data_IF_271036688560
#
_entry.id   IF_271036688560
#
_cell.length_a   1.000
_cell.length_b   1.000
_cell.length_c   1.000
_cell.angle_alpha   90.00
_cell.angle_beta   90.00
_cell.angle_gamma   90.00
#
_symmetry.space_group_name_H-M   'P 1'
#
loop_
_entity.id
_entity.type
_entity.pdbx_description
1 polymer ?
#
# COMPACT_ATOMS: atom_id res chain seq x y z
N UNK A 1 6.99 12.77 8.87
CA UNK A 1 5.60 12.57 9.57
C UNK A 1 6.03 10.30 9.93
N UNK A 2 6.04 10.24 10.76
CA UNK A 2 6.22 8.77 11.40
C UNK A 2 5.39 8.01 10.14
N UNK A 3 6.18 6.93 9.40
CA UNK A 3 5.70 5.62 8.33
C UNK A 3 4.01 5.41 9.39
N UNK A 4 3.67 4.99 8.08
CA UNK A 4 1.67 4.63 8.22
C UNK A 4 1.81 2.79 7.81
N UNK A 5 1.46 1.74 8.54
CA UNK A 5 0.89 0.39 7.58
C UNK A 5 -0.11 1.40 7.01
N UNK A 6 -0.46 0.95 5.51
CA UNK A 6 -1.10 1.14 4.66
C UNK A 6 -1.79 -0.74 4.07
N UNK A 7 -2.93 -0.79 3.62
CA UNK A 7 -3.46 -1.88 2.55
C UNK A 7 -3.51 -0.77 0.84
N UNK A 8 -3.16 -1.45 0.15
CA UNK A 8 -2.81 -0.72 -1.46
C UNK A 8 -2.93 -1.61 -2.75
N UNK A 9 -3.86 -1.44 -2.74
CA UNK A 9 -4.43 -2.08 -4.76
C UNK A 9 -4.70 -1.90 -5.30
N UNK A 10 -3.99 -2.15 -6.46
CA UNK A 10 -3.87 -1.44 -8.00
C UNK A 10 -5.67 -1.67 -8.92
N UNK A 11 -6.33 -0.37 -8.85
CA UNK A 11 -7.62 -0.88 -9.35
C UNK A 11 -7.69 -0.64 -10.99
N UNK A 12 -6.68 0.11 -11.93
CA UNK A 12 -6.81 0.00 -13.21
C UNK A 12 -6.76 -1.07 -13.74
N UNK A 13 -7.48 -1.66 -14.33
CA UNK A 13 -7.64 -2.58 -15.21
C UNK A 13 -8.56 -4.30 -14.21
N UNK A 14 -8.90 -3.94 -12.91
CA UNK A 14 -9.22 -4.75 -11.98
C UNK A 14 -10.92 -4.28 -11.70
N UNK A 15 -11.13 -5.86 -11.21
CA UNK A 15 -12.61 -5.38 -10.54
C UNK A 15 -12.97 -6.12 -9.28
N UNK A 16 -11.80 -5.26 -8.07
CA UNK A 16 -11.66 -5.89 -6.92
C UNK A 16 -10.70 -6.80 -6.89
N UNK A 17 -10.09 -7.71 -7.25
CA UNK A 17 -9.35 -8.59 -7.25
C UNK A 17 -7.70 -8.11 -7.95
N UNK A 18 -7.49 -6.84 -8.05
CA UNK A 18 -6.06 -6.17 -8.43
C UNK A 18 -5.15 -7.02 -7.35
N UNK A 19 -3.61 -6.81 -7.62
CA UNK A 19 -2.59 -7.28 -7.03
C UNK A 19 -2.63 -5.87 -6.06
N UNK A 20 -2.42 -6.56 -4.90
CA UNK A 20 -1.93 -5.88 -3.54
C UNK A 20 -1.52 -5.95 -2.38
N UNK A 21 -0.88 -4.97 -1.81
CA UNK A 21 0.20 -5.01 -1.13
C UNK A 21 -0.34 -4.22 0.56
N UNK A 22 0.40 -5.07 1.28
CA UNK A 22 0.37 -4.30 2.89
C UNK A 22 2.13 -3.90 3.43
N UNK A 23 1.91 -2.18 3.61
CA UNK A 23 3.23 -2.10 3.63
C UNK A 23 3.79 -0.77 4.36
N UNK A 24 4.41 -0.33 4.96
CA UNK A 24 4.79 1.08 5.38
C UNK A 24 4.68 2.05 4.44
N UNK A 25 4.22 2.95 4.62
CA UNK A 25 4.46 4.55 3.44
C UNK A 25 4.92 5.26 3.90
N UNK A 26 5.43 5.64 3.04
CA UNK A 26 5.95 7.56 3.80
C UNK A 26 5.08 8.91 3.34
N UNK A 27 4.78 10.15 3.69
CA UNK A 27 4.32 11.10 3.22
C UNK A 27 5.29 11.69 2.70
N UNK A 28 5.05 12.79 1.86
CA UNK A 28 5.65 13.93 1.65
C UNK A 28 5.26 15.08 2.99
N UNK A 29 5.88 16.18 2.45
CA UNK A 29 5.54 17.13 3.87
C UNK A 29 4.29 17.63 3.64
N UNK A 30 3.60 18.02 2.85
CA UNK A 30 1.78 18.06 2.36
C UNK A 30 0.88 17.09 2.62
N UNK A 31 1.34 16.41 2.70
CA UNK A 31 0.56 14.89 3.19
C UNK A 31 0.12 14.29 1.26
N UNK A 32 0.23 14.95 0.44
CA UNK A 32 -0.73 15.14 -0.88
C UNK A 32 0.57 14.18 -1.87
N UNK A 33 0.92 13.17 -1.70
CA UNK A 33 1.90 12.61 -2.08
C UNK A 33 2.89 11.16 -1.31
N UNK A 34 2.50 9.92 -1.95
CA UNK A 34 2.38 8.79 -0.78
C UNK A 34 3.52 8.28 -1.62
N UNK A 35 4.76 7.82 -1.39
CA UNK A 35 6.23 6.87 -1.31
C UNK A 35 5.31 5.22 -0.42
N UNK A 36 5.72 4.09 -2.03
CA UNK A 36 5.76 3.33 -1.21
C UNK A 36 6.25 2.54 -2.45
N UNK A 37 7.25 1.05 -2.21
CA UNK A 37 7.48 0.25 -3.13
C UNK A 37 8.61 0.57 -4.39
N UNK A 38 9.54 1.11 -4.30
CA UNK A 38 9.90 2.11 -5.58
C UNK A 38 8.58 3.35 -6.20
N UNK A 39 7.47 3.40 -6.11
CA UNK A 39 6.29 4.22 -6.56
C UNK A 39 6.18 5.44 -5.48
N UNK A 40 5.69 6.21 -6.20
CA UNK A 40 5.15 7.50 -5.14
C UNK A 40 3.62 7.48 -6.34
N UNK A 41 2.33 7.94 -5.55
CA UNK A 41 0.98 8.43 -5.11
C UNK A 41 0.75 9.62 -5.17
N UNK A 42 0.17 10.30 -6.12
CA UNK A 42 -1.03 11.62 -5.70
C UNK A 42 -2.33 11.02 -4.95
N UNK A 43 -2.38 11.71 -3.58
CA UNK A 43 -2.88 11.27 -2.74
C UNK A 43 -3.05 11.51 -1.47
N UNK A 44 -4.15 11.15 -0.90
CA UNK A 44 -4.28 11.40 0.80
C UNK A 44 -3.93 10.31 1.83
N UNK A 45 -3.76 9.11 1.32
CA UNK A 45 -3.73 8.09 2.21
C UNK A 45 -4.66 7.07 2.59
N UNK A 46 -6.10 7.76 1.93
CA UNK A 46 -7.07 6.66 2.27
C UNK A 46 -7.73 7.27 0.82
N UNK A 47 -8.45 5.92 0.49
CA UNK A 47 -9.11 6.46 -0.91
C UNK A 47 -8.56 6.26 -2.05
N UNK A 48 -8.50 6.41 -3.70
CA UNK A 48 -8.22 6.48 -4.34
C UNK A 48 -6.59 7.54 -4.43
N UNK A 49 -6.17 6.80 -4.59
CA UNK A 49 -4.76 7.34 -5.40
C UNK A 49 -3.53 6.98 -6.86
N UNK A 50 -3.37 8.22 -7.43
CA UNK A 50 -3.16 7.84 -8.80
C UNK A 50 -1.44 8.16 -8.61
N UNK A 51 -0.92 6.48 -9.18
CA UNK A 51 0.81 6.34 -9.55
C UNK A 51 1.01 7.64 -10.51
N UNK A 52 2.05 8.74 -10.10
CA UNK A 52 2.58 9.57 -10.62
C UNK A 52 3.41 9.44 -12.10
N UNK A 53 3.86 7.56 -12.51
CA UNK A 53 4.72 7.30 -13.77
C UNK A 53 3.67 6.67 -14.37
N UNK A 54 2.75 6.11 -14.35
CA UNK A 54 1.76 5.86 -14.92
C UNK A 54 0.65 6.00 -14.97
N UNK A 55 0.07 6.79 -14.10
CA UNK A 55 -1.31 7.30 -14.01
C UNK A 55 -2.65 6.35 -13.58
N UNK A 56 -2.00 5.01 -13.36
CA UNK A 56 -3.38 4.02 -12.92
C UNK A 56 -3.97 4.77 -11.48
N UNK A 57 -4.75 4.18 -11.30
CA UNK A 57 -5.91 4.01 -9.93
C UNK A 57 -5.16 3.01 -9.19
N UNK A 58 -4.99 3.39 -7.78
CA UNK A 58 -4.73 2.07 -6.92
C UNK A 58 -5.89 2.77 -5.66
N UNK A 59 -6.45 2.12 -4.90
CA UNK A 59 -7.36 2.29 -3.86
C UNK A 59 -5.94 2.08 -2.41
N UNK A 60 -6.04 3.26 -1.82
CA UNK A 60 -4.67 2.98 -0.35
C UNK A 60 -5.99 3.34 0.77
N UNK A 61 -5.69 2.59 2.10
CA UNK A 61 -6.40 2.65 3.05
C UNK A 61 -5.89 2.03 4.07
N UNK A 62 -5.95 2.62 5.42
CA UNK A 62 -5.60 2.24 6.85
C UNK A 62 -5.82 0.18 6.75
N UNK A 63 -5.16 -0.67 7.95
CA UNK A 63 -5.62 -1.74 8.38
C UNK A 63 -6.65 -1.84 9.03
N UNK A 64 -7.51 -2.85 8.66
CA UNK A 64 -8.92 -2.73 9.38
C UNK A 64 -8.31 -4.23 10.52
N UNK A 65 -8.40 -3.77 11.70
CA UNK A 65 -8.42 -4.68 12.84
C UNK A 65 -8.99 -5.98 12.67
N UNK A 66 -9.77 -6.49 11.82
CA UNK A 66 -10.32 -7.90 11.62
C UNK A 66 -9.44 -8.45 10.60
N UNK A 67 -8.45 -7.86 9.71
CA UNK A 67 -7.51 -8.69 9.15
C UNK A 67 -8.03 -8.54 7.85
N UNK A 68 -9.28 -8.41 7.21
CA UNK A 68 -9.94 -8.29 6.10
C UNK A 68 -10.03 -6.80 5.32
N UNK A 69 -8.63 -6.68 5.06
CA UNK A 69 -8.24 -5.29 4.02
C UNK A 69 -8.48 -5.14 2.67
N UNK A 70 -9.00 -6.43 2.06
CA UNK A 70 -9.60 -6.29 0.53
C UNK A 70 -10.68 -5.98 0.74
N UNK A 71 -11.30 -5.40 -0.58
CA UNK A 71 -13.03 -5.35 -0.63
C UNK A 71 -13.64 -7.08 -0.52
N UNK A 72 -14.99 -6.87 0.01
CA UNK A 72 -15.16 -8.57 0.11
C UNK A 72 -15.73 -9.05 -0.65
N UNK A 73 -15.84 -8.89 -1.88
CA UNK A 73 -15.73 -9.13 -3.21
C UNK A 73 -14.91 -9.29 -3.87
N UNK A 74 -13.42 -8.97 -3.36
CA UNK A 74 -11.69 -9.20 -4.08
C UNK A 74 -11.56 -10.05 -3.57
N UNK A 75 -10.57 -10.88 -4.47
CA UNK A 75 -9.78 -11.94 -4.38
C UNK A 75 -8.68 -12.11 -4.66
N UNK A 76 -7.80 -12.93 -4.32
CA UNK A 76 -6.39 -12.94 -4.22
C UNK A 76 -5.70 -12.72 -3.51
N UNK A 77 -4.41 -12.85 -3.55
CA UNK A 77 -3.08 -12.84 -2.08
C UNK A 77 -3.06 -11.63 -1.95
N UNK A 78 -2.89 -10.90 -0.83
CA UNK A 78 -1.94 -9.95 -0.56
C UNK A 78 0.02 -9.88 -0.35
N UNK A 79 0.73 -9.18 -0.88
CA UNK A 79 1.86 -8.59 -0.72
C UNK A 79 2.34 -8.16 0.71
N UNK A 80 2.88 -8.83 1.56
CA UNK A 80 2.52 -8.32 2.84
C UNK A 80 4.44 -7.62 3.20
N UNK A 81 5.22 -6.95 3.45
CA UNK A 81 6.09 -6.77 3.60
C UNK A 81 7.08 -7.44 4.97
N UNK A 82 7.68 -7.87 4.66
CA UNK A 82 8.26 -9.23 5.44
C UNK A 82 8.92 -8.33 6.95
N UNK A 83 9.29 -7.09 6.69
CA UNK A 83 9.82 -5.96 7.66
C UNK A 83 8.74 -5.73 8.88
N UNK A 84 7.65 -5.94 8.55
CA UNK A 84 6.14 -5.18 9.12
C UNK A 84 5.37 -6.67 9.58
N UNK A 85 5.37 -7.65 9.64
CA UNK A 85 4.58 -8.64 9.68
C UNK A 85 4.20 -8.88 11.54
N UNK A 86 5.33 -8.70 12.26
CA UNK A 86 4.70 -8.26 13.61
C UNK A 86 4.05 -7.67 14.16
N UNK A 87 4.02 -5.65 13.70
CA UNK A 87 3.31 -5.12 13.79
C UNK A 87 1.81 -4.81 13.18
N UNK A 88 1.53 -5.19 12.18
CA UNK A 88 0.61 -5.80 11.01
C UNK A 88 -0.25 -7.09 12.32
N UNK A 89 0.51 -8.05 12.65
CA UNK A 89 -0.42 -8.88 13.61
C UNK A 89 -0.69 -8.68 15.02
N UNK A 90 -0.09 -7.39 15.33
CA UNK A 90 -0.62 -6.78 16.75
C UNK A 90 -2.08 -5.93 16.78
N UNK A 91 -1.48 -5.25 14.78
CA UNK A 91 -2.66 -4.02 14.81
C UNK A 91 -4.23 -5.59 14.63
N UNK A 92 -4.34 -6.58 13.75
CA UNK A 92 -5.04 -7.61 13.66
C UNK A 92 -5.63 -8.89 14.75
N UNK A 93 -4.71 -8.69 15.80
CA UNK A 93 -4.79 -9.58 17.19
C UNK A 93 -4.72 -10.68 16.63
N UNK A 94 -3.91 -11.08 15.56
CA UNK A 94 -3.78 -12.39 15.55
C UNK A 94 -2.33 -12.71 15.79
N UNK A 95 -2.23 -14.39 15.94
CA UNK A 95 -0.37 -15.18 15.85
C UNK A 95 0.37 -15.32 14.48
N UNK A 96 -0.35 -15.42 13.87
CA UNK A 96 -0.03 -15.54 12.47
C UNK A 96 -0.32 -15.41 10.90
N UNK A 97 0.05 -15.00 10.11
CA UNK A 97 -0.38 -14.52 8.62
C UNK A 97 -1.14 -16.33 8.18
N UNK A 98 -2.09 -15.70 7.49
CA UNK A 98 -2.53 -17.16 6.61
C UNK A 98 -1.81 -17.39 5.23
N UNK A 99 -1.06 -18.31 5.17
CA UNK A 99 -0.11 -18.21 3.59
C UNK A 99 -0.88 -18.36 2.62
N UNK A 100 -2.51 -18.62 2.56
CA UNK A 100 -3.20 -18.98 1.59
C UNK A 100 -3.49 -17.36 1.55
N UNK A 101 -3.48 -16.36 2.43
CA UNK A 101 -4.15 -15.15 2.21
C UNK A 101 -3.23 -14.02 1.78
N UNK A 102 -1.79 -14.20 2.61
CA UNK A 102 -0.24 -13.50 2.33
C UNK A 102 0.23 -14.19 1.75
N UNK A 103 1.39 -13.23 1.09
CA UNK A 103 2.51 -13.62 0.52
C UNK A 103 3.55 -12.82 1.06
N UNK A 104 4.86 -12.84 1.48
CA UNK A 104 5.91 -12.34 1.91
C UNK A 104 6.88 -11.53 1.12
N UNK A 105 7.20 -10.44 0.35
CA UNK A 105 8.00 -9.70 0.18
C UNK A 105 8.81 -8.87 0.57
N UNK A 106 9.82 -8.20 0.03
CA UNK A 106 10.39 -7.07 0.20
C UNK A 106 10.14 -5.81 -0.28
N UNK A 107 9.78 -4.75 0.42
CA UNK A 107 9.46 -3.12 -0.40
C UNK A 107 10.45 -2.68 -0.75
N UNK A 108 10.89 -1.99 -1.01
CA UNK A 108 12.12 -1.84 -1.94
C UNK A 108 11.92 0.10 -1.50
N UNK A 109 12.87 0.70 -1.25
CA UNK A 109 13.00 2.09 -0.83
C UNK A 109 12.70 2.82 -2.21
N UNK A 110 11.59 3.77 -1.55
CA UNK A 110 10.83 4.82 -3.64
C UNK A 110 12.26 6.15 -2.86
N UNK A 111 12.80 6.14 -4.35
CA UNK A 111 13.39 7.64 -4.62
C UNK A 111 12.51 8.73 -4.94
N UNK A 112 12.42 9.59 -3.49
CA UNK A 112 11.54 10.60 -3.38
C UNK A 112 11.73 11.89 -4.43
N UNK A 113 13.41 11.88 -4.34
CA UNK A 113 14.16 12.82 -5.30
C UNK A 113 13.46 12.59 -6.95
N UNK A 114 13.99 11.40 -7.47
CA UNK A 114 13.15 11.30 -8.66
C UNK A 114 12.19 11.95 -8.76
N UNK A 115 11.10 11.71 -8.01
CA UNK A 115 9.48 11.98 -8.08
C UNK A 115 9.47 13.32 -8.04
N UNK A 116 9.93 14.34 -6.67
CA UNK A 116 9.98 15.67 -6.75
C UNK A 116 10.50 16.21 -8.26
N UNK A 117 11.23 15.83 -8.78
CA UNK A 117 11.93 16.48 -9.90
C UNK A 117 10.48 15.86 -10.88
N UNK A 118 9.93 14.85 -10.91
CA UNK A 118 9.06 14.68 -12.21
C UNK A 118 7.71 15.58 -11.72
N UNK A 119 6.96 16.05 -10.76
CA UNK A 119 6.36 16.94 -10.77
C UNK A 119 6.40 18.42 -10.67
N UNK A 120 7.80 18.63 -10.70
CA UNK A 120 8.30 20.19 -11.09
C UNK A 120 8.46 20.39 -12.56
N UNK A 121 8.10 19.51 -13.65
CA UNK A 121 8.59 19.78 -15.04
C UNK A 121 6.80 20.32 -15.36
#
# INVERSE_FOLDING_TARGET
>A
MIPQIKYIELKSGYSDNGPAWIGKVEFSKTGKTIYFNGQAFKGNGHGYARDIQTGELYWISGIKKNGQDRHWAGSGKIYIDKDIVDEYLKIIDSSALDPQIYELVEIVQTDKQFFSNLENI
#
